data_IF_430952543521
#
_entry.id   IF_430952543521
#
_cell.length_a   1.000
_cell.length_b   1.000
_cell.length_c   1.000
_cell.angle_alpha   90.00
_cell.angle_beta   90.00
_cell.angle_gamma   90.00
#
_symmetry.space_group_name_H-M   'P 1'
#
loop_
_entity.id
_entity.type
_entity.pdbx_description
1 polymer ?
#
# COMPACT_ATOMS: atom_id res chain seq x y z
N UNK A 1 10.40 -6.98 -10.07
CA UNK A 1 11.70 -6.59 -9.31
C UNK A 1 12.33 -7.53 -8.17
N UNK A 2 13.59 -7.77 -7.96
CA UNK A 2 13.80 -8.39 -6.64
C UNK A 2 13.31 -7.75 -5.53
N UNK A 3 12.68 -8.47 -4.39
CA UNK A 3 12.26 -8.29 -3.30
C UNK A 3 13.51 -7.17 -2.67
N UNK A 4 12.80 -5.98 -2.27
CA UNK A 4 14.12 -5.12 -1.66
C UNK A 4 14.00 -5.66 -0.26
N UNK A 5 13.04 -5.97 0.29
CA UNK A 5 12.90 -6.83 1.93
C UNK A 5 12.54 -8.11 1.70
N UNK A 6 13.65 -8.90 2.38
CA UNK A 6 14.08 -10.58 1.59
C UNK A 6 12.82 -11.13 2.75
N UNK A 7 12.79 -10.78 4.00
CA UNK A 7 11.61 -11.14 4.56
C UNK A 7 10.19 -11.08 4.51
N UNK A 8 9.76 -10.09 3.85
CA UNK A 8 8.34 -10.19 3.30
C UNK A 8 8.05 -11.13 2.29
N UNK A 9 8.80 -11.53 1.34
CA UNK A 9 9.09 -12.41 0.40
C UNK A 9 8.85 -13.79 1.10
N UNK A 10 9.41 -13.85 2.01
CA UNK A 10 9.45 -15.51 2.85
C UNK A 10 8.51 -15.97 3.19
N UNK A 11 7.13 -16.14 2.53
CA UNK A 11 5.90 -16.43 2.38
C UNK A 11 5.12 -15.60 3.19
N UNK A 12 5.22 -15.30 4.25
CA UNK A 12 4.16 -14.93 4.88
C UNK A 12 3.39 -14.03 4.78
N UNK A 13 3.79 -13.13 3.84
CA UNK A 13 2.82 -12.14 2.65
C UNK A 13 1.68 -13.00 2.45
N UNK A 14 1.40 -13.68 1.68
CA UNK A 14 0.54 -14.49 1.38
C UNK A 14 -0.27 -15.44 2.19
N UNK A 15 0.28 -15.56 3.75
CA UNK A 15 -1.13 -15.72 4.45
C UNK A 15 -1.65 -14.74 5.32
N UNK A 16 -1.84 -13.39 4.64
CA UNK A 16 -2.28 -12.23 5.12
C UNK A 16 -3.77 -12.66 4.35
N UNK A 17 -4.65 -12.05 4.90
CA UNK A 17 -6.31 -11.88 4.07
C UNK A 17 -5.69 -10.51 3.01
N UNK A 18 -6.79 -9.68 2.05
CA UNK A 18 -6.42 -8.99 1.24
C UNK A 18 -6.30 -7.74 2.01
N UNK A 19 -7.48 -7.46 3.22
CA UNK A 19 -7.84 -6.44 4.03
C UNK A 19 -6.61 -6.21 4.60
N UNK A 20 -5.63 -7.60 5.41
CA UNK A 20 -4.57 -7.00 6.18
C UNK A 20 -3.23 -6.64 5.49
N UNK A 21 -3.31 -7.08 3.89
CA UNK A 21 -2.35 -6.70 2.83
C UNK A 21 -2.51 -5.18 2.17
N UNK A 22 -3.56 -5.02 2.15
CA UNK A 22 -4.12 -3.37 1.93
C UNK A 22 -3.96 -2.54 3.27
N UNK A 23 -3.71 -3.10 4.31
CA UNK A 23 -3.54 -2.18 5.60
C UNK A 23 -2.59 -1.83 5.16
N UNK A 24 -1.52 -3.07 5.02
CA UNK A 24 -0.05 -2.92 5.46
C UNK A 24 0.66 -1.72 4.19
N UNK A 25 -0.31 -1.97 2.73
CA UNK A 25 0.43 -1.42 1.73
C UNK A 25 0.16 0.08 2.70
N UNK A 26 -1.11 0.25 2.98
CA UNK A 26 -1.95 1.96 3.26
C UNK A 26 -1.10 2.33 4.72
N UNK A 27 -0.06 1.46 4.92
CA UNK A 27 0.75 2.08 6.38
C UNK A 27 2.09 2.87 5.57
N UNK A 28 2.45 2.21 4.54
CA UNK A 28 3.77 2.46 4.17
C UNK A 28 3.45 3.99 3.02
N UNK A 29 2.07 3.59 2.63
CA UNK A 29 1.30 5.04 1.37
C UNK A 29 1.13 6.39 2.65
N UNK A 30 0.10 6.12 3.90
CA UNK A 30 0.47 7.05 5.07
C UNK A 30 1.81 7.83 5.27
N UNK A 31 3.05 6.58 5.76
CA UNK A 31 4.42 7.04 5.84
C UNK A 31 4.69 8.22 4.59
N UNK A 32 4.40 7.70 3.37
CA UNK A 32 4.95 8.22 2.25
C UNK A 32 4.09 10.18 2.56
N UNK A 33 3.09 9.82 2.86
CA UNK A 33 2.58 11.32 2.88
C UNK A 33 3.31 12.01 3.78
N UNK A 34 3.58 11.05 4.97
CA UNK A 34 3.89 12.13 6.25
C UNK A 34 5.22 12.85 6.23
N UNK A 35 5.71 12.06 5.63
CA UNK A 35 7.80 12.59 5.10
C UNK A 35 7.42 13.82 4.13
N UNK A 36 6.40 13.71 2.88
CA UNK A 36 5.93 14.48 1.78
C UNK A 36 6.06 15.77 2.76
N UNK A 37 4.72 15.53 3.86
CA UNK A 37 4.58 17.22 4.25
C UNK A 37 5.94 17.29 5.13
N UNK A 38 6.44 16.83 5.95
CA UNK A 38 7.85 17.05 6.07
C UNK A 38 8.91 17.74 5.58
N UNK A 39 8.84 17.69 4.31
CA UNK A 39 9.70 18.13 3.09
C UNK A 39 10.49 17.40 2.74
N UNK A 40 10.67 16.15 3.31
CA UNK A 40 12.12 15.02 3.08
C UNK A 40 11.17 13.93 1.85
N UNK A 41 11.83 14.57 0.42
CA UNK A 41 11.42 13.31 -0.24
C UNK A 41 12.24 12.31 -0.35
N UNK A 42 13.30 12.21 -0.03
CA UNK A 42 14.01 10.97 -0.28
C UNK A 42 13.27 9.61 1.12
N UNK A 43 12.88 9.84 2.03
CA UNK A 43 12.29 9.27 3.21
C UNK A 43 10.36 8.91 2.36
N UNK A 44 10.10 9.30 1.75
CA UNK A 44 8.91 9.74 1.38
C UNK A 44 9.24 8.86 0.17
N UNK A 45 9.88 8.49 -1.06
CA UNK A 45 10.47 7.75 -2.22
C UNK A 45 10.45 6.05 -1.64
N UNK A 46 11.72 6.27 -0.69
CA UNK A 46 11.58 4.95 0.38
C UNK A 46 10.37 4.32 0.79
N UNK A 47 9.33 4.91 1.17
CA UNK A 47 8.10 4.74 1.74
C UNK A 47 7.03 3.91 1.01
N UNK A 48 7.43 5.13 -0.24
CA UNK A 48 6.74 4.98 -1.85
C UNK A 48 7.19 3.74 -2.13
N UNK A 49 8.33 3.40 -2.35
CA UNK A 49 9.26 1.98 -2.76
C UNK A 49 8.37 0.69 -2.18
N UNK A 50 8.72 1.08 -0.96
CA UNK A 50 7.67 -0.08 0.02
C UNK A 50 6.36 -0.25 -0.40
N UNK A 51 6.11 0.69 -0.70
CA UNK A 51 4.26 0.46 -0.92
C UNK A 51 3.98 0.03 -1.78
N UNK A 52 4.66 0.24 -2.69
CA UNK A 52 4.46 -0.41 -4.25
C UNK A 52 4.93 -2.01 -4.43
N UNK A 53 6.47 -2.24 -3.44
CA UNK A 53 6.76 -3.83 -3.60
C UNK A 53 5.33 -4.92 -2.67
N UNK A 54 4.71 -4.21 -1.24
CA UNK A 54 3.81 -4.77 -0.97
C UNK A 54 2.93 -4.97 -1.79
N UNK A 55 2.30 -4.17 -2.47
CA UNK A 55 1.27 -3.82 -3.75
C UNK A 55 1.61 -4.87 -4.86
N UNK A 56 2.94 -5.12 -5.30
CA UNK A 56 3.36 -5.94 -5.74
C UNK A 56 3.34 -7.27 -5.70
N UNK A 57 3.33 -7.69 -4.40
CA UNK A 57 3.41 -8.66 -4.09
C UNK A 57 1.74 -9.31 -4.01
N UNK A 58 0.67 -8.04 -3.41
CA UNK A 58 -0.59 -8.06 -3.79
C UNK A 58 -0.78 -8.64 -4.87
N UNK A 59 -0.35 -8.23 -5.83
CA UNK A 59 -0.55 -8.16 -7.20
C UNK A 59 -0.54 -9.78 -7.73
N UNK A 60 0.70 -9.89 -7.59
CA UNK A 60 1.06 -11.35 -7.96
C UNK A 60 0.34 -12.97 -7.18
N UNK A 61 -0.01 -12.41 -6.25
CA UNK A 61 -1.13 -13.57 -5.36
C UNK A 61 -2.21 -13.93 -6.33
N UNK A 62 -2.04 -15.36 -6.38
CA UNK A 62 -3.57 -15.77 -7.21
C UNK A 62 -4.14 -16.01 -6.79
N UNK A 63 -4.42 -15.39 -5.35
CA UNK A 63 -6.30 -15.77 -5.01
C UNK A 63 -6.80 -13.94 -5.50
N UNK A 64 -6.03 -13.40 -5.99
CA UNK A 64 -6.33 -12.03 -5.99
C UNK A 64 -6.80 -11.90 -7.61
N UNK A 65 -6.35 -13.13 -8.53
CA UNK A 65 -6.84 -12.74 -10.09
C UNK A 65 -7.94 -11.87 -10.75
N UNK A 66 -9.03 -11.97 -9.69
CA UNK A 66 -10.40 -11.25 -10.49
C UNK A 66 -10.43 -9.96 -9.91
N UNK A 67 -9.81 -9.65 -9.26
CA UNK A 67 -9.55 -8.00 -8.55
C UNK A 67 -8.31 -7.17 -9.48
N UNK A 68 -7.65 -7.59 -10.14
CA UNK A 68 -6.30 -7.16 -10.66
C UNK A 68 -6.08 -6.06 -11.84
N UNK A 69 -7.23 -5.59 -12.16
CA UNK A 69 -7.56 -4.56 -12.45
C UNK A 69 -7.77 -3.00 -11.20
N UNK A 70 -8.22 -3.60 -10.22
CA UNK A 70 -8.47 -2.26 -9.29
C UNK A 70 -7.35 -2.30 -8.79
N UNK A 71 -6.13 -3.91 -8.52
CA UNK A 71 -4.80 -3.63 -7.89
C UNK A 71 -4.10 -3.14 -8.73
N UNK A 72 -4.02 -2.99 -10.20
CA UNK A 72 -2.99 -2.24 -10.99
C UNK A 72 -3.39 -0.65 -10.70
N UNK A 73 -4.84 -0.25 -10.82
CA UNK A 73 -5.02 0.66 -11.06
C UNK A 73 -4.57 1.71 -10.03
N UNK A 74 -4.80 1.08 -8.67
CA UNK A 74 -4.63 1.79 -7.47
C UNK A 74 -2.88 1.79 -7.83
N UNK A 75 -1.61 0.98 -8.53
CA UNK A 75 -0.72 1.16 -8.59
C UNK A 75 -0.22 2.40 -9.27
N UNK A 76 -0.80 2.63 -10.79
CA UNK A 76 -0.65 3.81 -11.42
C UNK A 76 -1.29 4.91 -10.78
N UNK A 77 -2.35 4.50 -9.62
CA UNK A 77 -2.59 6.50 -9.08
C UNK A 77 -1.61 6.86 -7.83
N UNK A 78 -1.05 5.65 -7.60
CA UNK A 78 -0.29 6.21 -6.33
C UNK A 78 1.30 6.14 -7.35
N UNK A 79 1.74 5.82 -8.52
CA UNK A 79 2.64 6.43 -9.00
C UNK A 79 2.60 7.65 -9.61
N UNK A 80 1.55 8.21 -10.01
CA UNK A 80 0.85 9.57 -10.66
C UNK A 80 0.79 10.33 -9.87
N UNK A 81 0.53 9.91 -8.35
CA UNK A 81 0.43 10.94 -7.08
C UNK A 81 1.56 11.64 -6.99
N UNK A 82 2.83 10.52 -6.53
CA UNK A 82 4.09 10.63 -5.97
C UNK A 82 5.02 11.08 -7.05
N UNK A 83 4.85 10.76 -8.15
CA UNK A 83 5.98 10.78 -9.08
C UNK A 83 5.67 11.07 -10.43
N UNK A 84 4.58 11.18 -10.46
CA UNK A 84 3.65 12.16 -12.21
C UNK A 84 3.49 13.70 -11.65
N UNK A 85 2.47 14.33 -12.57
CA UNK A 85 2.21 15.38 -12.58
C UNK A 85 0.45 15.29 -11.79
N UNK A 86 0.06 13.92 -11.05
CA UNK A 86 -1.08 14.12 -10.59
C UNK A 86 -2.26 14.28 -11.69
N UNK A 87 -1.79 13.38 -12.98
CA UNK A 87 -2.75 14.02 -13.89
C UNK A 87 -4.37 12.80 -13.57
N UNK A 88 -4.84 12.21 -12.27
CA UNK A 88 -5.48 11.87 -11.82
C UNK A 88 -6.45 12.58 -10.78
N UNK A 89 -5.64 13.87 -10.08
CA UNK A 89 -6.28 14.48 -9.48
C UNK A 89 -6.40 13.93 -7.64
N UNK A 90 -5.25 13.39 -7.52
CA UNK A 90 -5.55 12.49 -5.76
C UNK A 90 -5.24 13.41 -5.20
N UNK A 91 -5.40 13.53 -4.24
CA UNK A 91 -5.16 14.13 -2.76
C UNK A 91 -4.95 13.30 -1.76
N UNK A 92 -4.08 14.12 -0.67
CA UNK A 92 -4.13 12.85 0.88
C UNK A 92 -5.22 12.81 1.55
N UNK A 93 -6.03 13.58 1.35
CA UNK A 93 -7.41 13.17 1.87
C UNK A 93 -8.11 11.66 1.10
N UNK A 94 -7.91 11.68 0.03
CA UNK A 94 -8.28 10.52 -1.00
C UNK A 94 -8.17 9.21 -0.46
N UNK A 95 -6.59 9.22 -0.13
CA UNK A 95 -5.57 8.31 0.31
C UNK A 95 -6.26 7.79 1.37
N UNK A 96 -6.04 9.24 2.72
CA UNK A 96 -7.00 8.33 3.52
C UNK A 96 -8.19 7.90 3.86
N UNK A 97 -9.00 7.98 2.95
CA UNK A 97 -10.23 7.53 2.95
C UNK A 97 -10.18 6.44 2.23
N UNK A 98 -9.51 6.06 1.43
CA UNK A 98 -8.96 4.83 0.99
C UNK A 98 -8.44 3.79 1.61
N UNK A 99 -6.99 4.06 2.04
CA UNK A 99 -6.54 3.39 2.92
C UNK A 99 -6.72 3.29 4.24
N UNK A 100 -7.10 4.03 5.50
CA UNK A 100 -7.93 4.10 6.35
C UNK A 100 -8.83 3.09 7.01
N UNK A 101 -9.70 2.93 6.61
CA UNK A 101 -10.69 1.40 6.79
C UNK A 101 -10.12 0.32 6.65
N UNK A 102 -9.34 -0.15 5.51
CA UNK A 102 -8.33 -1.58 6.01
C UNK A 102 -7.78 -1.54 7.58
N UNK A 103 -6.80 -0.84 7.68
CA UNK A 103 -6.24 -0.28 9.23
C UNK A 103 -6.67 -0.81 10.44
N UNK A 104 -8.39 0.34 10.46
CA UNK A 104 -9.14 -0.24 11.16
C UNK A 104 -9.72 -1.32 10.50
N UNK A 105 -10.05 -1.83 10.04
CA UNK A 105 -10.52 -3.28 10.16
C UNK A 105 -9.90 -4.37 11.02
N UNK A 106 -8.65 -4.28 10.30
CA UNK A 106 -7.43 -5.01 10.64
C UNK A 106 -7.54 -4.83 12.30
N UNK A 107 -7.28 -3.69 12.59
CA UNK A 107 -7.31 -3.19 14.19
C UNK A 107 -8.53 -3.80 15.45
N UNK A 108 -9.71 -4.26 14.71
CA UNK A 108 -10.92 -5.03 15.17
C UNK A 108 -10.86 -6.09 15.44
N UNK A 109 -10.70 -6.70 14.24
CA UNK A 109 -10.46 -8.13 14.17
C UNK A 109 -9.02 -8.70 15.84
N UNK A 110 -8.22 -8.12 15.41
CA UNK A 110 -7.23 -8.48 16.51
C UNK A 110 -7.55 -8.05 17.66
N UNK A 111 -8.63 -7.33 17.87
CA UNK A 111 -9.27 -6.66 19.64
C UNK A 111 -10.48 -7.88 19.80
N UNK A 112 -10.58 -8.09 19.21
CA UNK A 112 -12.28 -9.24 18.89
C UNK A 112 -12.00 -10.41 18.92
N UNK A 113 -10.51 -10.73 18.34
CA UNK A 113 -10.01 -12.10 18.92
C UNK A 113 -8.68 -12.30 19.78
N UNK A 114 -9.03 -11.64 21.13
CA UNK A 114 -8.93 -11.64 22.23
C UNK A 114 -9.82 -12.12 23.20
#
# INVERSE_FOLDING_TARGET
>A
MSPLHADLAAGRWHAFPLVEQLANVGSEVERALNWTARGNPEYSRRALERALELLELTIGDSRHRTRLKELTRLREALLDYFCGENEYGSSEANWHSYFHPYGMAVAIRKHGAQ
#
